data_IF_987328756209
#
_entry.id   IF_987328756209
#
_cell.length_a   1.000
_cell.length_b   1.000
_cell.length_c   1.000
_cell.angle_alpha   90.00
_cell.angle_beta   90.00
_cell.angle_gamma   90.00
#
_symmetry.space_group_name_H-M   'P 1'
#
loop_
_entity.id
_entity.type
_entity.pdbx_description
1 polymer ?
#
# COMPACT_ATOMS: atom_id res chain seq x y z
N UNK A 1 8.48 54.56 -41.01
CA UNK A 1 7.63 53.20 -41.39
C UNK A 1 7.87 53.05 -40.00
N UNK A 2 6.19 53.16 -39.48
CA UNK A 2 6.22 52.56 -38.36
C UNK A 2 5.35 51.57 -38.47
N UNK A 3 6.12 50.25 -37.78
CA UNK A 3 5.29 49.09 -37.43
C UNK A 3 3.86 49.26 -36.30
N UNK A 4 2.96 48.91 -36.70
CA UNK A 4 1.49 48.56 -35.44
C UNK A 4 1.81 47.69 -35.12
N UNK A 5 1.19 47.57 -33.41
CA UNK A 5 1.63 46.60 -33.15
C UNK A 5 0.25 45.33 -33.31
N UNK A 6 0.55 44.29 -33.22
CA UNK A 6 -0.34 43.15 -33.24
C UNK A 6 -1.56 42.93 -32.79
N UNK A 7 -2.81 42.88 -32.94
CA UNK A 7 -3.44 42.30 -32.21
C UNK A 7 -3.46 41.00 -31.13
N UNK A 8 -4.00 40.55 -29.75
CA UNK A 8 -4.02 39.03 -29.89
C UNK A 8 -4.79 38.91 -30.53
N UNK A 9 -5.25 37.62 -30.37
CA UNK A 9 -6.59 36.86 -31.08
C UNK A 9 -7.24 36.50 -29.25
N UNK A 10 -8.84 37.20 -29.63
CA UNK A 10 -9.61 36.93 -28.87
C UNK A 10 -10.49 35.57 -29.19
N UNK A 11 -9.79 34.57 -28.32
CA UNK A 11 -10.64 33.27 -28.15
C UNK A 11 -11.35 33.42 -26.40
N UNK A 12 -12.06 33.96 -26.81
CA UNK A 12 -12.92 33.60 -25.47
C UNK A 12 -13.75 32.47 -24.41
N UNK A 13 -12.79 31.85 -24.74
CA UNK A 13 -13.04 30.78 -23.79
C UNK A 13 -12.29 31.09 -22.13
N UNK A 14 -13.52 30.53 -21.31
CA UNK A 14 -13.23 30.58 -20.10
C UNK A 14 -11.95 29.39 -20.09
N UNK A 15 -11.10 29.47 -18.90
CA UNK A 15 -9.98 28.67 -19.11
C UNK A 15 -10.49 27.42 -18.43
N UNK A 16 -10.29 26.61 -19.13
CA UNK A 16 -10.84 25.39 -18.35
C UNK A 16 -9.65 24.58 -17.50
N UNK A 17 -10.54 24.68 -15.97
CA UNK A 17 -10.11 24.25 -15.25
C UNK A 17 -10.08 22.96 -15.35
N UNK A 18 -8.38 22.48 -15.54
CA UNK A 18 -7.92 21.26 -16.02
C UNK A 18 -8.54 20.36 -14.81
N UNK A 19 -9.38 18.95 -15.20
CA UNK A 19 -9.67 18.15 -14.37
C UNK A 19 -9.39 17.38 -13.80
N UNK A 20 -8.55 18.11 -12.20
CA UNK A 20 -7.40 17.33 -11.59
C UNK A 20 -8.14 16.05 -10.86
N UNK A 21 -9.37 15.69 -10.99
CA UNK A 21 -10.07 14.52 -10.11
C UNK A 21 -10.47 13.60 -10.63
N UNK A 22 -10.23 12.63 -11.75
CA UNK A 22 -10.41 11.56 -12.43
C UNK A 22 -9.12 10.63 -11.72
N UNK A 23 -9.44 9.87 -11.34
CA UNK A 23 -8.55 8.83 -11.19
C UNK A 23 -7.86 8.64 -12.89
N UNK A 24 -6.26 8.45 -12.44
CA UNK A 24 -5.94 8.03 -13.96
C UNK A 24 -6.69 6.30 -14.81
N UNK A 25 -6.88 6.96 -15.41
CA UNK A 25 -7.88 5.44 -16.07
C UNK A 25 -8.97 4.93 -16.27
N UNK A 26 -10.00 5.33 -14.79
CA UNK A 26 -11.30 5.00 -14.49
C UNK A 26 -12.24 6.12 -14.48
N UNK A 27 -13.30 5.75 -15.00
CA UNK A 27 -14.32 6.64 -15.56
C UNK A 27 -14.81 7.18 -14.04
N UNK A 28 -15.64 8.45 -14.21
CA UNK A 28 -15.74 8.92 -12.51
C UNK A 28 -17.17 7.56 -12.14
N UNK A 29 -17.33 7.43 -11.08
CA UNK A 29 -18.39 6.63 -10.63
C UNK A 29 -20.03 7.08 -10.35
N UNK A 30 -20.92 5.86 -10.46
CA UNK A 30 -22.38 6.52 -10.63
C UNK A 30 -22.42 7.96 -9.68
N UNK A 31 -22.11 7.25 -8.07
CA UNK A 31 -22.53 8.25 -7.11
C UNK A 31 -21.78 9.51 -7.58
N UNK A 32 -20.63 9.67 -8.02
CA UNK A 32 -19.91 10.82 -7.97
C UNK A 32 -20.43 11.50 -9.13
N UNK A 33 -21.20 11.10 -10.65
CA UNK A 33 -21.96 11.67 -10.92
C UNK A 33 -23.09 12.45 -10.63
N UNK A 34 -23.71 11.78 -9.79
CA UNK A 34 -24.86 11.56 -9.22
C UNK A 34 -24.28 13.43 -8.38
N UNK A 35 -23.75 13.27 -7.22
CA UNK A 35 -22.74 14.48 -6.88
C UNK A 35 -22.88 15.82 -7.60
N UNK A 36 -21.78 15.20 -8.50
CA UNK A 36 -22.05 16.51 -9.85
C UNK A 36 -23.03 17.05 -10.41
N UNK A 37 -23.98 16.22 -10.93
CA UNK A 37 -25.19 16.64 -11.15
C UNK A 37 -25.80 18.11 -9.85
N UNK A 38 -25.48 18.04 -8.39
CA UNK A 38 -26.41 18.74 -7.29
C UNK A 38 -24.90 19.54 -7.13
N UNK A 39 -23.63 19.49 -7.15
CA UNK A 39 -22.67 20.05 -6.22
C UNK A 39 -21.91 21.10 -7.56
N UNK A 40 -22.34 20.07 -8.96
CA UNK A 40 -21.49 20.95 -10.27
C UNK A 40 -20.63 20.76 -10.82
N UNK A 41 -19.30 19.54 -9.66
CA UNK A 41 -18.08 19.16 -10.56
C UNK A 41 -18.17 17.82 -9.41
N UNK A 42 -17.09 16.97 -9.63
CA UNK A 42 -16.73 15.84 -10.01
C UNK A 42 -15.99 15.86 -8.43
N UNK A 43 -16.19 15.23 -7.56
CA UNK A 43 -15.61 14.99 -6.13
C UNK A 43 -14.67 13.85 -6.09
N UNK A 44 -13.29 13.83 -5.64
CA UNK A 44 -12.28 12.92 -5.68
C UNK A 44 -13.01 11.68 -4.49
N UNK A 45 -12.43 10.56 -4.89
CA UNK A 45 -13.07 9.80 -3.97
C UNK A 45 -11.56 9.78 -2.83
N UNK A 46 -11.58 9.73 -1.29
CA UNK A 46 -10.96 10.04 -0.75
C UNK A 46 -10.01 8.68 -0.50
N UNK A 47 -8.53 9.13 -0.03
CA UNK A 47 -7.72 7.97 -0.59
C UNK A 47 -7.34 7.34 -1.65
N UNK A 48 -8.06 7.71 -2.82
CA UNK A 48 -7.38 7.08 -4.29
C UNK A 48 -6.50 7.72 -4.89
N UNK A 49 -5.84 9.21 -4.35
CA UNK A 49 -4.67 9.13 -5.11
C UNK A 49 -3.57 8.87 -4.24
N UNK A 50 -3.19 8.40 -3.32
CA UNK A 50 -2.42 7.46 -2.53
C UNK A 50 -2.02 6.32 -3.47
N UNK A 51 -3.15 5.87 -4.38
CA UNK A 51 -2.18 4.42 -4.71
C UNK A 51 -1.88 5.18 -6.60
N UNK A 52 -2.32 6.58 -6.55
CA UNK A 52 -1.85 6.88 -8.21
C UNK A 52 -0.21 7.11 -8.21
N UNK A 53 0.29 7.44 -7.16
CA UNK A 53 1.60 8.05 -7.19
C UNK A 53 2.58 6.64 -7.55
N UNK A 54 1.82 5.52 -6.90
CA UNK A 54 2.40 4.24 -6.95
C UNK A 54 2.50 3.57 -8.56
N UNK A 55 1.86 4.25 -9.83
CA UNK A 55 1.95 4.21 -11.39
C UNK A 55 3.42 4.74 -11.94
N UNK A 56 3.76 5.87 -11.04
CA UNK A 56 4.96 6.57 -11.86
C UNK A 56 6.28 6.20 -11.03
N UNK A 57 6.79 5.11 -11.33
CA UNK A 57 8.36 4.63 -10.77
C UNK A 57 8.88 5.04 -9.70
N UNK A 58 7.97 5.15 -8.51
CA UNK A 58 8.72 5.61 -7.38
C UNK A 58 8.48 4.03 -6.55
N UNK A 59 8.55 2.83 -7.02
CA UNK A 59 8.20 1.66 -6.53
C UNK A 59 8.80 0.57 -7.49
N UNK A 60 9.95 0.73 -7.57
CA UNK A 60 10.88 -0.50 -7.87
C UNK A 60 10.84 -1.18 -6.62
N UNK A 61 10.67 -2.58 -6.85
CA UNK A 61 10.90 -3.24 -5.20
C UNK A 61 11.97 -3.21 -5.22
N UNK A 62 12.15 -2.47 -3.79
CA UNK A 62 13.68 -2.19 -3.47
C UNK A 62 14.32 -3.04 -2.87
N UNK A 63 14.83 -3.78 -3.64
CA UNK A 63 15.54 -5.39 -3.26
C UNK A 63 16.93 -5.40 -2.30
N UNK A 64 16.69 -4.10 -1.38
CA UNK A 64 17.89 -4.08 -0.95
C UNK A 64 17.08 -3.19 0.68
N UNK A 65 15.86 -3.52 1.48
CA UNK A 65 15.67 -3.74 1.92
C UNK A 65 16.31 -4.10 3.29
N UNK A 66 17.11 -3.85 3.92
CA UNK A 66 17.41 -4.50 5.50
C UNK A 66 16.34 -5.69 5.84
N UNK A 67 16.59 -6.75 6.03
CA UNK A 67 16.02 -7.87 6.55
C UNK A 67 15.96 -7.35 8.03
N UNK A 68 14.51 -7.47 8.23
CA UNK A 68 14.28 -7.16 10.22
C UNK A 68 14.54 -7.95 10.66
N UNK A 69 14.90 -8.25 11.89
CA UNK A 69 15.75 -9.11 12.95
C UNK A 69 14.88 -10.59 13.39
N UNK A 70 13.49 -10.44 12.67
CA UNK A 70 12.25 -11.36 12.95
C UNK A 70 11.86 -11.77 11.91
N UNK A 71 12.72 -11.18 10.55
CA UNK A 71 12.24 -11.71 9.48
C UNK A 71 13.02 -13.49 9.51
N UNK A 72 12.24 -14.12 8.77
CA UNK A 72 12.07 -15.84 8.86
C UNK A 72 12.98 -16.00 7.98
N UNK A 73 14.13 -17.33 7.87
CA UNK A 73 15.33 -17.27 6.69
C UNK A 73 13.99 -18.63 5.72
N UNK A 74 14.06 -18.63 4.80
CA UNK A 74 13.83 -19.58 4.06
C UNK A 74 14.11 -20.51 2.96
N UNK A 75 13.49 -21.25 2.01
CA UNK A 75 14.68 -21.70 0.82
C UNK A 75 14.59 -20.83 0.01
N UNK A 76 15.59 -20.20 -0.83
CA UNK A 76 16.07 -18.97 -1.97
C UNK A 76 16.75 -18.18 -1.34
N UNK A 77 16.80 -17.93 -0.14
CA UNK A 77 17.15 -16.84 0.39
C UNK A 77 18.35 -17.04 0.39
N UNK A 78 19.57 -15.58 -0.11
CA UNK A 78 20.99 -15.55 0.47
C UNK A 78 21.48 -14.99 1.30
N UNK A 79 22.75 -15.90 1.92
CA UNK A 79 23.25 -15.50 3.32
C UNK A 79 24.69 -14.97 2.61
N UNK A 80 24.70 -13.52 3.07
CA UNK A 80 26.04 -13.10 3.22
C UNK A 80 26.82 -13.65 4.19
N UNK A 81 27.88 -14.28 4.21
CA UNK A 81 28.69 -14.91 5.03
C UNK A 81 30.63 -13.97 4.85
N UNK A 82 30.88 -13.28 5.75
CA UNK A 82 32.07 -12.78 5.99
C UNK A 82 32.73 -13.32 7.80
N UNK A 83 34.19 -13.75 6.91
CA UNK A 83 35.10 -14.28 8.77
C UNK A 83 36.10 -12.89 8.26
N UNK A 84 36.56 -12.60 9.36
CA UNK A 84 38.11 -12.18 9.29
C UNK A 84 38.21 -12.54 10.72
N UNK A 85 40.21 -12.87 10.63
CA UNK A 85 41.02 -13.06 11.71
C UNK A 85 41.97 -14.11 10.88
N UNK A 86 42.14 -15.41 11.67
CA UNK A 86 42.82 -16.63 11.25
C UNK A 86 42.31 -17.31 10.02
N UNK A 87 40.76 -16.96 9.80
CA UNK A 87 40.50 -17.43 8.38
C UNK A 87 39.56 -16.41 7.95
N UNK A 88 39.77 -16.17 6.41
CA UNK A 88 38.67 -15.01 5.92
C UNK A 88 37.70 -16.06 4.43
N UNK A 89 36.56 -15.69 4.89
CA UNK A 89 35.85 -16.01 3.89
C UNK A 89 34.83 -15.65 3.68
N UNK A 90 34.23 -14.84 2.06
CA UNK A 90 33.48 -14.43 1.92
C UNK A 90 32.36 -14.94 0.98
N UNK A 91 31.65 -15.68 1.56
CA UNK A 91 30.65 -16.72 0.95
C UNK A 91 29.16 -15.94 0.70
N UNK A 92 28.59 -16.21 -0.98
CA UNK A 92 27.34 -16.02 -0.85
C UNK A 92 26.36 -17.49 -1.27
N UNK A 93 25.96 -17.63 0.16
CA UNK A 93 24.90 -19.10 0.61
C UNK A 93 23.85 -19.16 0.01
N UNK A 94 23.19 -19.72 -0.97
CA UNK A 94 21.72 -19.98 -1.22
C UNK A 94 21.22 -21.29 -0.27
N UNK A 95 19.88 -20.82 0.24
CA UNK A 95 19.23 -21.53 1.20
C UNK A 95 18.50 -22.59 0.32
N UNK A 96 19.01 -24.43 0.09
CA UNK A 96 18.67 -25.34 -0.21
C UNK A 96 17.13 -25.54 -0.06
N UNK A 97 16.39 -26.30 -1.00
CA UNK A 97 15.11 -27.26 -0.96
C UNK A 97 15.19 -27.54 0.49
N UNK A 98 15.90 -28.16 1.23
CA UNK A 98 16.09 -28.90 2.68
C UNK A 98 16.12 -27.67 3.85
N UNK A 99 16.02 -26.23 3.42
CA UNK A 99 16.64 -25.47 4.21
C UNK A 99 17.76 -25.33 4.93
N UNK A 100 18.63 -25.78 4.19
CA UNK A 100 20.33 -25.85 4.84
C UNK A 100 20.60 -24.54 3.60
N UNK A 101 21.91 -24.53 4.73
CA UNK A 101 22.88 -23.56 3.61
C UNK A 101 24.62 -24.39 3.71
N UNK A 102 24.89 -24.84 2.47
CA UNK A 102 26.62 -25.32 2.53
C UNK A 102 27.71 -24.75 2.83
N UNK A 103 28.22 -24.96 3.69
CA UNK A 103 30.00 -24.17 4.27
C UNK A 103 30.72 -25.02 3.78
N UNK A 104 32.03 -24.61 3.11
CA UNK A 104 33.05 -25.18 2.67
C UNK A 104 33.67 -25.76 4.11
N UNK A 105 34.01 -27.04 4.52
CA UNK A 105 35.22 -27.91 5.55
C UNK A 105 33.75 -27.63 6.63
N UNK A 106 32.69 -27.33 6.92
CA UNK A 106 32.16 -27.13 8.30
C UNK A 106 30.78 -27.58 7.52
N UNK A 107 30.50 -27.94 6.46
CA UNK A 107 29.17 -29.11 6.33
C UNK A 107 27.63 -28.09 5.80
N UNK A 108 26.58 -28.91 5.82
CA UNK A 108 25.58 -28.55 5.88
C UNK A 108 25.31 -28.26 7.28
N UNK A 109 24.45 -26.83 6.75
CA UNK A 109 23.60 -26.57 8.37
C UNK A 109 22.39 -25.95 8.33
N UNK A 110 21.63 -25.97 8.99
CA UNK A 110 19.81 -25.89 9.11
C UNK A 110 20.07 -24.56 9.44
N UNK A 111 19.43 -24.12 8.43
CA UNK A 111 18.72 -22.46 8.57
C UNK A 111 17.22 -21.95 8.63
N UNK A 112 16.55 -22.76 7.64
CA UNK A 112 15.30 -21.96 7.31
C UNK A 112 14.70 -22.51 8.74
N UNK A 113 13.78 -21.25 8.85
CA UNK A 113 12.69 -21.26 9.76
C UNK A 113 13.64 -20.37 11.47
N UNK A 114 14.85 -20.64 11.23
CA UNK A 114 15.77 -18.93 12.02
C UNK A 114 15.25 -17.82 11.34
N UNK A 115 15.22 -17.09 12.18
CA UNK A 115 14.88 -15.67 12.73
C UNK A 115 16.35 -15.04 11.89
N UNK A 116 16.62 -13.87 10.75
CA UNK A 116 17.50 -13.38 10.71
C UNK A 116 18.39 -13.30 12.06
N UNK A 117 18.00 -12.78 12.93
CA UNK A 117 18.45 -12.70 14.68
C UNK A 117 19.39 -13.63 14.73
N UNK A 118 18.86 -14.79 14.27
CA UNK A 118 19.34 -16.07 15.33
C UNK A 118 20.47 -16.39 14.41
N UNK A 119 20.31 -16.30 13.18
CA UNK A 119 21.48 -16.75 12.24
C UNK A 119 22.99 -16.62 12.49
N UNK A 120 23.49 -15.34 12.91
CA UNK A 120 24.82 -15.66 13.63
C UNK A 120 25.30 -16.39 14.25
N UNK A 121 24.39 -16.72 15.60
CA UNK A 121 24.26 -17.56 16.53
C UNK A 121 24.63 -19.15 16.11
N UNK A 122 23.78 -19.05 15.39
CA UNK A 122 24.47 -20.91 14.88
C UNK A 122 25.09 -20.77 13.77
N UNK A 123 24.84 -20.16 12.66
CA UNK A 123 26.35 -20.08 11.75
C UNK A 123 27.76 -20.34 12.70
N UNK A 124 27.59 -19.00 13.86
CA UNK A 124 28.95 -19.23 14.13
C UNK A 124 29.27 -20.34 15.12
N UNK A 125 28.54 -21.22 15.71
CA UNK A 125 28.27 -22.55 16.03
C UNK A 125 29.17 -23.71 15.31
N UNK A 126 28.49 -23.15 14.08
CA UNK A 126 28.89 -24.52 13.04
C UNK A 126 30.85 -24.29 12.51
N UNK A 127 30.24 -22.86 12.61
CA UNK A 127 32.25 -22.71 12.06
C UNK A 127 32.67 -22.75 13.26
N UNK A 128 32.92 -22.90 14.36
CA UNK A 128 33.67 -22.82 15.59
C UNK A 128 33.88 -24.48 15.95
N UNK A 129 33.91 -25.22 15.40
CA UNK A 129 34.03 -26.85 14.89
C UNK A 129 35.14 -26.80 14.21
N UNK A 130 35.14 -25.95 13.30
CA UNK A 130 36.74 -26.04 11.92
C UNK A 130 37.21 -25.13 12.35
N UNK A 131 36.72 -24.19 12.45
CA UNK A 131 37.81 -22.78 12.95
C UNK A 131 37.47 -21.94 14.05
N UNK A 132 38.91 -21.78 14.35
CA UNK A 132 38.81 -20.89 15.56
C UNK A 132 40.02 -19.60 15.43
N UNK A 133 39.81 -18.85 16.45
CA UNK A 133 40.19 -17.48 16.29
C UNK A 133 39.49 -16.45 15.37
N UNK A 134 38.22 -16.52 15.02
CA UNK A 134 37.41 -15.79 13.91
C UNK A 134 36.52 -14.77 14.41
N UNK A 135 36.44 -13.95 13.50
CA UNK A 135 35.27 -12.84 14.10
C UNK A 135 34.03 -13.48 12.75
N UNK A 136 32.98 -13.10 12.72
CA UNK A 136 31.53 -13.33 11.51
C UNK A 136 30.79 -12.16 11.51
N UNK A 137 30.66 -11.79 10.14
CA UNK A 137 29.25 -10.78 9.76
C UNK A 137 28.42 -11.84 9.27
N UNK A 138 27.53 -11.85 9.05
CA UNK A 138 26.27 -12.07 8.00
C UNK A 138 25.19 -11.45 7.96
N UNK A 139 25.08 -11.13 6.72
CA UNK A 139 23.63 -10.50 6.43
C UNK A 139 23.09 -11.03 5.40
N UNK A 140 21.64 -10.94 4.79
CA UNK A 140 21.03 -11.51 3.71
C UNK A 140 21.00 -10.36 2.73
N UNK A 141 21.60 -11.60 1.51
CA UNK A 141 21.90 -11.09 0.20
C UNK A 141 20.31 -11.15 -0.64
N UNK A 142 19.97 -11.85 -1.48
CA UNK A 142 18.46 -11.80 -1.98
C UNK A 142 18.05 -12.42 -1.28
N UNK A 143 16.47 -11.88 -1.03
CA UNK A 143 15.32 -12.94 -0.90
C UNK A 143 14.98 -13.83 -1.41
N UNK A 144 14.46 -14.65 -1.37
CA UNK A 144 13.19 -15.41 -2.18
C UNK A 144 11.57 -14.74 -2.33
N UNK A 145 11.28 -15.07 -3.40
CA UNK A 145 10.35 -14.15 -3.53
C UNK A 145 9.03 -15.44 -3.19
N UNK A 146 7.82 -14.73 -2.91
CA UNK A 146 6.78 -15.58 -2.66
C UNK A 146 5.61 -14.96 -3.88
N UNK A 147 4.12 -15.89 -3.98
CA UNK A 147 3.42 -15.51 -4.95
C UNK A 147 2.18 -15.22 -3.76
N UNK A 148 1.24 -14.20 -4.00
CA UNK A 148 0.58 -13.68 -3.51
C UNK A 148 -0.99 -13.78 -4.56
N UNK A 149 -2.08 -13.68 -3.81
CA UNK A 149 -3.16 -12.92 -4.90
C UNK A 149 -3.53 -11.74 -4.39
N UNK A 150 -4.29 -11.08 -5.24
CA UNK A 150 -4.66 -9.76 -5.19
C UNK A 150 -6.27 -10.32 -5.88
N UNK A 151 -7.21 -10.08 -5.28
CA UNK A 151 -8.83 -10.24 -5.85
C UNK A 151 -9.56 -9.44 -5.38
N UNK A 152 -11.18 -9.55 -5.77
CA UNK A 152 -12.24 -8.62 -5.55
C UNK A 152 -12.13 -7.27 -6.24
N UNK A 153 -12.32 -6.04 -5.45
CA UNK A 153 -12.49 -5.04 -6.22
C UNK A 153 -11.27 -4.05 -6.44
N UNK A 154 -10.06 -4.87 -6.90
CA UNK A 154 -9.00 -4.03 -7.07
C UNK A 154 -8.97 -3.87 -8.50
N UNK A 155 -7.73 -2.67 -8.37
CA UNK A 155 -7.86 -1.87 -9.94
C UNK A 155 -6.94 -2.88 -10.91
N UNK A 156 -5.98 -3.86 -10.52
CA UNK A 156 -5.25 -4.83 -10.79
C UNK A 156 -5.34 -5.88 -10.33
N UNK A 157 -6.38 -6.77 -10.50
CA UNK A 157 -6.74 -8.08 -9.57
C UNK A 157 -5.56 -9.00 -10.67
N UNK A 158 -5.21 -10.14 -9.79
CA UNK A 158 -3.87 -11.25 -10.48
C UNK A 158 -3.22 -11.41 -8.79
N UNK A 159 -2.32 -11.89 -9.96
CA UNK A 159 -0.89 -12.74 -9.07
C UNK A 159 0.46 -12.06 -9.33
N UNK A 160 0.65 -11.69 -8.02
CA UNK A 160 1.97 -10.76 -7.54
C UNK A 160 2.95 -11.72 -6.83
N UNK A 161 4.25 -11.72 -7.27
CA UNK A 161 5.47 -12.31 -6.91
C UNK A 161 6.26 -10.90 -6.52
N UNK A 162 6.41 -10.83 -5.04
CA UNK A 162 7.35 -10.34 -4.57
C UNK A 162 8.03 -11.03 -3.28
N UNK A 163 8.94 -10.00 -2.50
CA UNK A 163 9.78 -10.33 -2.11
C UNK A 163 9.17 -10.94 -0.75
N UNK A 164 9.51 -12.09 0.00
CA UNK A 164 9.60 -12.27 1.55
C UNK A 164 8.84 -11.42 2.81
N UNK A 165 10.06 -10.43 2.18
CA UNK A 165 9.67 -9.62 3.39
C UNK A 165 8.57 -8.55 3.41
N UNK A 166 7.85 -8.31 2.04
CA UNK A 166 6.47 -7.79 2.04
C UNK A 166 5.63 -7.77 2.16
N UNK A 167 4.74 -6.55 3.00
CA UNK A 167 3.13 -6.60 3.52
C UNK A 167 2.50 -6.14 2.43
N UNK A 168 1.20 -6.34 3.28
CA UNK A 168 -0.01 -6.20 2.35
C UNK A 168 -0.60 -4.90 2.08
N UNK A 169 0.69 -3.91 2.47
CA UNK A 169 0.41 -2.25 2.20
C UNK A 169 1.52 -2.29 0.73
N UNK A 170 2.63 -2.95 0.47
CA UNK A 170 3.29 -2.78 -0.37
C UNK A 170 2.64 -3.89 -1.53
N UNK A 171 1.87 -4.79 -1.57
CA UNK A 171 1.31 -5.20 -2.70
C UNK A 171 -0.06 -4.75 -2.76
N UNK A 172 -0.38 -3.98 -2.16
CA UNK A 172 -1.52 -3.23 -2.40
C UNK A 172 -1.42 -2.16 -3.31
N UNK A 173 -0.02 -1.61 -2.98
CA UNK A 173 0.47 -0.63 -3.95
C UNK A 173 0.96 -1.10 -5.32
N UNK A 174 1.52 -2.23 -5.38
CA UNK A 174 1.95 -2.63 -6.56
C UNK A 174 0.90 -2.91 -7.37
N UNK A 175 -0.80 -3.57 -7.07
CA UNK A 175 -2.07 -3.75 -7.81
C UNK A 175 -2.84 -2.31 -7.81
N UNK A 176 -1.76 -1.20 -7.46
CA UNK A 176 -2.53 -0.16 -7.60
C UNK A 176 -3.97 0.55 -7.04
N UNK A 177 -4.03 -0.16 -5.75
CA UNK A 177 -5.10 -0.17 -4.47
C UNK A 177 -6.27 -0.61 -5.16
N UNK A 178 -7.46 -0.28 -4.19
CA UNK A 178 -8.69 -0.64 -4.96
C UNK A 178 -9.08 0.33 -6.07
N UNK A 179 -9.71 -0.73 -6.91
CA UNK A 179 -10.76 0.66 -7.82
C UNK A 179 -12.01 1.21 -7.37
N UNK A 180 -12.43 1.90 -8.12
CA UNK A 180 -13.26 3.04 -7.75
C UNK A 180 -14.70 2.42 -7.11
N UNK A 181 -14.65 1.28 -7.46
CA UNK A 181 -15.90 0.55 -6.84
C UNK A 181 -15.29 -0.46 -5.43
N UNK A 182 -14.42 -0.42 -5.39
CA UNK A 182 -13.45 -0.82 -4.15
C UNK A 182 -13.57 -0.47 -3.06
N UNK A 183 -13.49 -1.06 -1.65
CA UNK A 183 -13.40 -0.81 -0.61
C UNK A 183 -11.92 -0.25 -0.04
N UNK A 184 -12.27 1.17 0.65
CA UNK A 184 -10.50 1.81 0.85
C UNK A 184 -10.60 1.33 2.51
N UNK A 185 -11.85 0.52 2.96
CA UNK A 185 -12.12 0.75 4.67
C UNK A 185 -12.07 -0.72 5.05
N UNK A 186 -12.28 -1.98 3.61
CA UNK A 186 -11.93 -3.11 4.15
C UNK A 186 -11.21 -3.86 3.11
N UNK A 187 -10.17 -3.97 3.53
CA UNK A 187 -9.18 -4.79 3.06
C UNK A 187 -8.95 -6.65 3.68
N UNK A 188 -8.79 -7.18 3.20
CA UNK A 188 -8.71 -8.31 4.27
C UNK A 188 -7.12 -9.44 3.97
N UNK A 189 -6.96 -9.50 4.58
CA UNK A 189 -5.51 -10.23 4.62
C UNK A 189 -6.29 -11.73 5.05
N UNK A 190 -6.29 -12.74 3.77
CA UNK A 190 -6.93 -14.05 4.17
C UNK A 190 -5.72 -15.13 3.77
N UNK A 191 -5.31 -16.22 4.77
CA UNK A 191 -4.61 -17.40 5.08
C UNK A 191 -4.94 -18.27 5.10
N UNK A 192 -5.08 -19.12 3.83
CA UNK A 192 -5.99 -21.01 3.98
C UNK A 192 -7.65 -20.39 3.95
N UNK A 193 -8.19 -20.42 5.46
CA UNK A 193 -9.43 -19.92 5.62
C UNK A 193 -10.06 -18.57 6.34
N UNK A 194 -8.65 -18.91 6.78
CA UNK A 194 -8.68 -17.49 8.25
C UNK A 194 -8.28 -16.04 7.65
N UNK A 195 -9.05 -15.19 8.17
CA UNK A 195 -8.82 -13.68 8.14
C UNK A 195 -7.75 -13.30 8.76
N UNK A 196 -6.46 -12.96 8.49
CA UNK A 196 -5.37 -12.76 9.75
C UNK A 196 -5.51 -11.10 9.99
N UNK A 197 -5.75 -10.41 9.22
CA UNK A 197 -6.06 -8.83 9.22
C UNK A 197 -7.14 -7.99 8.36
N UNK A 198 -7.74 -7.22 8.78
CA UNK A 198 -8.39 -6.30 8.19
C UNK A 198 -7.61 -4.61 8.01
N UNK A 199 -7.36 -4.52 7.23
CA UNK A 199 -6.57 -3.05 6.71
C UNK A 199 -7.59 -1.93 6.02
N UNK A 200 -7.30 -0.75 7.03
CA UNK A 200 -8.78 0.24 7.17
C UNK A 200 -7.82 1.69 6.01
N UNK A 201 -7.45 2.00 4.96
CA UNK A 201 -6.35 2.91 4.58
C UNK A 201 -6.97 4.41 5.14
N UNK A 202 -8.04 4.36 5.69
CA UNK A 202 -8.04 5.75 6.17
C UNK A 202 -7.39 5.68 7.54
N UNK A 203 -7.61 4.52 8.30
CA UNK A 203 -6.46 4.54 9.53
C UNK A 203 -5.10 5.08 9.38
N UNK A 204 -4.84 4.65 8.28
CA UNK A 204 -3.25 5.00 7.62
C UNK A 204 -3.10 6.71 7.02
N UNK A 205 -4.24 7.28 6.61
CA UNK A 205 -4.37 8.28 6.29
C UNK A 205 -4.45 9.25 6.74
N UNK A 206 -5.13 9.24 8.16
CA UNK A 206 -5.94 10.20 8.87
C UNK A 206 -5.01 9.95 10.25
N UNK A 207 -4.84 8.58 10.27
CA UNK A 207 -4.28 8.46 12.15
C UNK A 207 -2.10 7.92 12.00
N UNK A 208 -2.24 7.46 10.77
CA UNK A 208 -0.81 7.09 10.44
C UNK A 208 -0.68 5.44 11.21
N UNK A 209 -1.49 4.98 11.16
CA UNK A 209 -1.69 3.72 12.10
C UNK A 209 -1.20 2.98 10.53
N UNK A 210 -0.38 1.78 10.96
CA UNK A 210 -0.23 0.78 10.18
C UNK A 210 -0.47 -0.72 10.93
N UNK A 211 -0.75 -0.61 12.01
CA UNK A 211 -0.42 -1.73 13.30
C UNK A 211 -1.16 -2.81 12.14
N UNK A 212 -2.15 -3.08 11.27
CA UNK A 212 -2.61 -3.69 10.36
C UNK A 212 -2.06 -4.40 9.11
N UNK A 213 -0.79 -3.49 9.16
CA UNK A 213 -0.24 -3.78 7.38
C UNK A 213 0.64 -5.45 8.31
N UNK A 214 0.18 -6.57 7.82
CA UNK A 214 0.71 -7.57 8.07
C UNK A 214 1.28 -7.69 7.12
N UNK A 215 2.41 -8.90 7.61
CA UNK A 215 3.61 -9.67 6.23
C UNK A 215 3.02 -10.60 5.53
N UNK A 216 3.30 -10.99 4.79
CA UNK A 216 2.60 -11.49 3.71
C UNK A 216 3.45 -13.08 3.56
N UNK A 217 2.77 -14.00 3.51
CA UNK A 217 3.34 -15.66 3.25
C UNK A 217 2.92 -15.87 2.03
N UNK A 218 3.44 -16.79 1.32
CA UNK A 218 3.38 -17.76 0.44
C UNK A 218 1.70 -18.10 0.08
N UNK A 219 0.80 -17.77 -0.88
CA UNK A 219 -0.09 -17.89 -0.87
C UNK A 219 -1.50 -17.16 -0.31
N UNK A 220 -0.94 -16.28 0.42
CA UNK A 220 -1.93 -15.16 0.80
C UNK A 220 -2.76 -14.54 0.12
N UNK A 221 -3.97 -14.08 0.55
CA UNK A 221 -4.86 -13.46 -0.47
C UNK A 221 -5.37 -12.14 -0.13
N UNK A 222 -4.78 -11.22 -0.71
CA UNK A 222 -5.49 -9.76 -0.49
C UNK A 222 -6.99 -9.35 -0.80
N UNK A 223 -7.84 -9.69 -0.42
CA UNK A 223 -9.86 -9.67 -1.03
C UNK A 223 -9.67 -7.73 -0.44
N UNK A 224 -9.99 -7.56 -1.60
CA UNK A 224 -10.24 -5.89 -1.60
C UNK A 224 -12.23 -6.00 -1.87
N UNK A 225 -12.93 -5.72 -0.76
CA UNK A 225 -14.22 -5.59 -0.99
C UNK A 225 -14.82 -4.67 -1.59
N UNK A 226 -16.53 -4.71 -2.23
CA UNK A 226 -16.73 -3.76 -2.84
C UNK A 226 -16.92 -2.86 -1.59
N UNK A 227 -17.25 -1.43 -2.42
CA UNK A 227 -17.12 -0.25 -1.43
C UNK A 227 -18.91 -0.19 -0.93
N UNK A 228 -18.47 0.33 0.71
CA UNK A 228 -19.32 0.22 1.40
C UNK A 228 -20.68 1.53 1.59
N UNK A 229 -21.73 2.16 1.94
CA UNK A 229 -22.31 3.28 1.91
C UNK A 229 -21.01 4.50 1.72
N UNK A 230 -22.02 5.08 1.07
CA UNK A 230 -20.90 6.50 0.83
C UNK A 230 -21.84 7.86 1.08
N UNK A 231 -21.00 9.23 1.21
CA UNK A 231 -21.28 10.30 1.25
C UNK A 231 -20.09 11.29 0.75
N UNK A 232 -21.03 11.91 0.11
CA UNK A 232 -20.01 13.68 -0.68
C UNK A 232 -20.06 14.45 0.84
N UNK A 233 -19.16 15.53 0.62
CA UNK A 233 -19.19 15.82 2.31
C UNK A 233 -18.04 17.55 0.88
N UNK A 234 -19.00 18.94 1.14
CA UNK A 234 -18.39 19.65 -0.08
C UNK A 234 -18.41 20.95 0.73
N UNK A 235 -18.04 22.52 0.44
CA UNK A 235 -18.23 23.19 0.57
C UNK A 235 -16.71 24.17 1.01
N UNK A 236 -16.95 24.63 2.25
CA UNK A 236 -15.98 25.53 2.88
C UNK A 236 -15.53 24.49 4.04
N UNK A 237 -14.85 22.65 3.69
CA UNK A 237 -14.17 21.83 4.12
C UNK A 237 -12.99 21.60 3.66
N UNK A 238 -11.87 21.41 4.49
CA UNK A 238 -10.36 21.03 4.30
C UNK A 238 -10.61 20.41 2.97
N UNK A 239 -10.68 18.96 2.92
CA UNK A 239 -10.61 17.69 2.37
C UNK A 239 -12.05 17.85 1.64
N UNK A 240 -12.64 18.26 0.56
CA UNK A 240 -14.12 18.08 -0.02
C UNK A 240 -13.45 16.71 -0.88
N UNK A 241 -14.07 15.70 -1.04
CA UNK A 241 -14.53 14.06 -1.36
C UNK A 241 -15.69 13.62 -1.37
N UNK A 242 -15.64 12.33 -1.94
CA UNK A 242 -16.46 11.00 -1.56
C UNK A 242 -15.62 10.19 -0.86
N UNK A 243 -16.36 10.14 0.67
CA UNK A 243 -16.22 9.10 1.72
C UNK A 243 -17.16 7.82 1.80
N UNK A 244 -16.29 6.95 2.09
CA UNK A 244 -16.85 5.21 2.74
C UNK A 244 -17.25 5.62 3.71
N UNK A 245 -18.64 5.05 4.21
CA UNK A 245 -18.46 4.92 5.55
C UNK A 245 -18.28 3.42 6.47
N UNK A 246 -17.96 3.67 7.59
CA UNK A 246 -17.29 1.58 8.54
C UNK A 246 -18.35 2.46 9.88
N UNK A 247 -19.42 2.76 9.86
CA UNK A 247 -20.03 3.38 11.39
C UNK A 247 -20.61 4.74 11.46
N UNK A 248 -20.07 5.63 10.88
CA UNK A 248 -19.88 7.09 11.11
C UNK A 248 -21.37 7.22 10.79
N UNK A 249 -22.34 8.06 11.93
CA UNK A 249 -23.38 7.87 11.94
C UNK A 249 -23.55 9.77 12.04
N UNK A 250 -22.97 10.36 12.32
CA UNK A 250 -23.44 11.82 12.36
C UNK A 250 -22.76 12.98 11.49
N UNK A 251 -22.75 14.00 11.62
CA UNK A 251 -22.51 14.66 10.53
C UNK A 251 -20.72 15.74 11.07
N UNK A 252 -20.94 15.21 12.25
CA UNK A 252 -19.50 15.73 13.28
C UNK A 252 -18.82 14.92 12.66
N UNK A 253 -18.45 13.21 12.81
CA UNK A 253 -18.21 12.33 12.45
C UNK A 253 -17.71 12.44 10.92
N UNK A 254 -18.41 12.95 10.22
CA UNK A 254 -18.21 13.43 8.61
C UNK A 254 -17.18 14.59 8.88
N UNK A 255 -17.32 15.75 9.76
CA UNK A 255 -16.35 16.73 9.27
C UNK A 255 -15.21 16.57 9.68
N UNK A 256 -14.79 15.41 11.24
CA UNK A 256 -13.79 14.80 11.33
C UNK A 256 -13.18 14.06 10.42
N UNK A 257 -13.70 13.49 9.50
CA UNK A 257 -13.12 12.69 8.24
C UNK A 257 -12.44 13.13 7.31
N UNK A 258 -13.43 14.62 7.19
CA UNK A 258 -12.69 15.95 6.00
C UNK A 258 -12.20 17.10 6.36
N UNK A 259 -11.06 16.70 7.77
CA UNK A 259 -10.36 17.50 8.57
C UNK A 259 -10.61 18.44 8.84
N UNK A 260 -12.45 18.70 8.82
CA UNK A 260 -13.00 20.00 9.80
C UNK A 260 -12.96 21.19 8.81
N UNK A 261 -13.84 22.10 9.28
CA UNK A 261 -14.28 23.62 8.11
C UNK A 261 -12.77 24.19 8.30
N UNK A 262 -13.17 24.86 7.11
CA UNK A 262 -12.09 25.75 6.49
C UNK A 262 -12.50 27.35 7.92
N UNK A 263 -11.65 27.97 8.02
CA UNK A 263 -11.23 28.79 8.56
C UNK A 263 -12.63 30.19 7.99
N UNK A 264 -13.21 30.35 6.64
CA UNK A 264 -14.24 31.00 6.19
C UNK A 264 -15.16 30.59 5.84
N UNK A 265 -15.21 28.89 6.47
CA UNK A 265 -17.15 28.57 6.47
C UNK A 265 -17.71 28.92 7.37
N UNK A 266 -19.10 29.72 6.90
CA UNK A 266 -20.34 29.78 8.01
C UNK A 266 -20.61 28.23 8.69
N UNK A 267 -20.26 27.83 10.18
CA UNK A 267 -20.57 26.98 10.33
C UNK A 267 -21.88 26.98 10.53
N UNK A 268 -22.78 28.07 10.60
CA UNK A 268 -24.39 28.02 11.30
C UNK A 268 -25.45 27.03 9.68
N UNK A 269 -24.78 27.08 8.66
CA UNK A 269 -25.65 26.48 7.71
C UNK A 269 -24.87 25.12 6.72
N UNK A 270 -25.70 23.85 7.15
CA UNK A 270 -25.59 22.82 6.02
C UNK A 270 -26.76 22.12 5.42
N UNK A 271 -26.40 22.33 4.19
CA UNK A 271 -27.87 21.43 3.59
C UNK A 271 -27.27 20.04 3.49
N UNK A 272 -27.94 18.88 3.82
CA UNK A 272 -28.05 17.97 3.70
C UNK A 272 -28.89 17.26 2.61
N UNK A 273 -28.44 16.70 1.38
CA UNK A 273 -29.16 15.95 0.26
C UNK A 273 -29.33 14.38 0.64
N UNK A 274 -30.28 13.86 0.56
CA UNK A 274 -30.89 12.02 0.53
C UNK A 274 -31.47 11.97 -0.65
N UNK A 275 -31.01 10.83 -1.09
CA UNK A 275 -31.44 9.74 -1.64
C UNK A 275 -32.47 8.97 -0.89
N UNK A 276 -33.80 9.05 -1.06
CA UNK A 276 -35.00 8.22 -0.73
C UNK A 276 -35.65 7.34 -1.48
N UNK A 277 -35.50 5.90 -1.39
CA UNK A 277 -36.12 5.14 -2.41
C UNK A 277 -36.21 5.02 -4.34
N UNK A 278 -34.59 5.34 -4.12
CA UNK A 278 -34.34 4.95 -5.18
C UNK A 278 -34.78 6.45 -6.42
N UNK A 279 -35.29 7.37 -6.18
CA UNK A 279 -36.29 8.54 -7.00
C UNK A 279 -36.31 9.88 -6.25
N UNK A 280 -36.36 10.13 -4.50
CA UNK A 280 -36.64 11.51 -4.36
C UNK A 280 -35.67 11.72 -3.35
N UNK A 281 -35.30 12.93 -3.85
CA UNK A 281 -33.95 13.82 -3.04
C UNK A 281 -34.48 14.35 -1.93
N UNK A 282 -34.34 14.69 -0.95
CA UNK A 282 -34.81 15.38 0.76
C UNK A 282 -33.84 16.49 0.60
N UNK A 283 -34.10 17.41 0.58
CA UNK A 283 -32.84 18.40 0.94
C UNK A 283 -32.91 19.11 2.21
#
# INVERSE_FOLDING_TARGET
>A
PSAAPARPPADGRPPQLADDRAVPGEPPTEFQRLVASSYGRILPIFGARLFDAATTNTFTPVEQVPAAADSVVGPGDEILLRTWGQVTLNLALTVDRSGAVYIPQAGSVQVAGLTYGQLTGVLRTSLARVYRNFELSVTMGQLHSIQVFVVGSARRPGTYTVSSVSTLLSVLFAAGGPSSQGSMRRIRLIRGSAVVTEFDVYDLLLKGDKTHDARLLPGDVIHIEGVGPQVAVAGSIRNPAVYELKGETSVGALLDLAGGLTPVADGRRASLERIRDRAVRET
#
